data_IF_240007854026
#
_entry.id   IF_240007854026
#
_cell.length_a   1.000
_cell.length_b   1.000
_cell.length_c   1.000
_cell.angle_alpha   90.00
_cell.angle_beta   90.00
_cell.angle_gamma   90.00
#
_symmetry.space_group_name_H-M   'P 1'
#
loop_
_entity.id
_entity.type
_entity.pdbx_description
1 polymer ?
#
# COMPACT_ATOMS: atom_id res chain seq x y z
N UNK A 1 -5.16 -29.44 -25.41
CA UNK A 1 -4.86 -28.92 -24.82
C UNK A 1 -4.64 -28.11 -24.54
N UNK A 2 -4.09 -27.65 -23.57
CA UNK A 2 -4.35 -27.53 -22.56
C UNK A 2 -3.69 -26.50 -22.78
N UNK A 3 -4.10 -25.74 -22.10
CA UNK A 3 -3.98 -24.54 -21.68
C UNK A 3 -3.35 -23.94 -21.25
N UNK A 4 -2.02 -24.62 -20.57
CA UNK A 4 -1.12 -24.32 -20.04
C UNK A 4 -0.78 -23.06 -19.60
N UNK A 5 -0.59 -22.68 -20.61
CA UNK A 5 -0.33 -21.22 -20.29
C UNK A 5 -0.56 -21.01 -19.35
N UNK A 6 -1.77 -20.80 -18.86
CA UNK A 6 -2.17 -20.29 -17.81
C UNK A 6 -1.39 -20.39 -16.62
N UNK A 7 -0.46 -21.27 -16.08
CA UNK A 7 0.10 -20.81 -14.84
C UNK A 7 1.47 -19.92 -14.83
N UNK A 8 1.38 -19.51 -16.30
CA UNK A 8 2.20 -18.65 -15.69
C UNK A 8 2.12 -17.71 -15.17
N UNK A 9 1.05 -17.06 -14.48
CA UNK A 9 0.87 -15.71 -13.71
C UNK A 9 0.49 -16.52 -12.41
N UNK A 10 1.13 -17.34 -11.96
CA UNK A 10 0.48 -17.72 -10.71
C UNK A 10 1.03 -16.61 -9.42
N UNK A 11 2.27 -15.96 -9.56
CA UNK A 11 2.65 -15.21 -8.69
C UNK A 11 2.19 -13.73 -8.90
N UNK A 12 1.51 -13.59 -9.88
CA UNK A 12 0.88 -12.44 -9.89
C UNK A 12 -0.57 -12.40 -9.96
N UNK A 13 -1.16 -13.40 -9.25
CA UNK A 13 -2.47 -13.60 -9.32
C UNK A 13 -3.38 -13.90 -7.98
N UNK A 14 -4.03 -12.37 -7.89
CA UNK A 14 -4.39 -12.47 -6.37
C UNK A 14 -5.79 -13.56 -5.89
N UNK A 15 -5.51 -14.78 -6.48
CA UNK A 15 -6.43 -15.17 -5.41
C UNK A 15 -5.79 -16.38 -4.96
N UNK A 16 -4.19 -16.60 -5.85
CA UNK A 16 -3.31 -17.26 -5.19
C UNK A 16 -3.12 -16.21 -3.94
N UNK A 17 -2.54 -15.12 -3.88
CA UNK A 17 -2.47 -14.50 -2.67
C UNK A 17 -3.66 -14.94 -1.60
N UNK A 18 -4.77 -14.59 -1.91
CA UNK A 18 -5.61 -14.53 -0.98
C UNK A 18 -5.70 -16.11 -0.23
N UNK A 19 -5.55 -17.33 -0.97
CA UNK A 19 -5.36 -18.76 -0.43
C UNK A 19 -4.53 -18.77 0.32
N UNK A 20 -3.31 -18.23 0.89
CA UNK A 20 -1.96 -18.40 1.34
C UNK A 20 -2.43 -17.71 3.19
N UNK A 21 -2.20 -18.62 4.10
CA UNK A 21 -2.87 -18.45 5.48
C UNK A 21 -2.09 -16.92 5.70
N UNK A 22 -0.72 -16.96 5.54
CA UNK A 22 0.03 -15.57 6.26
C UNK A 22 -0.49 -14.46 5.87
N UNK A 23 -0.42 -14.45 4.57
CA UNK A 23 -1.56 -13.28 4.27
C UNK A 23 -2.58 -12.51 4.91
N UNK A 24 -3.36 -14.09 5.07
CA UNK A 24 -5.04 -13.63 5.78
C UNK A 24 -5.03 -13.35 6.94
N UNK A 25 -3.39 -14.10 7.42
CA UNK A 25 -3.53 -13.91 8.95
C UNK A 25 -2.69 -12.13 9.10
N UNK A 26 -2.26 -11.34 7.91
CA UNK A 26 -1.65 -10.66 7.95
C UNK A 26 -2.69 -9.68 8.09
N UNK A 27 -3.52 -9.65 7.13
CA UNK A 27 -4.80 -8.75 7.35
C UNK A 27 -5.61 -8.55 8.27
N UNK A 28 -5.82 -9.68 8.88
CA UNK A 28 -6.49 -10.05 9.91
C UNK A 28 -5.82 -9.16 11.24
N UNK A 29 -4.50 -9.13 11.67
CA UNK A 29 -3.92 -8.46 12.12
C UNK A 29 -3.75 -7.29 11.87
N UNK A 30 -3.93 -6.45 10.79
CA UNK A 30 -4.01 -5.24 10.59
C UNK A 30 -5.47 -4.81 11.15
N UNK A 31 -6.34 -5.83 10.72
CA UNK A 31 -7.64 -4.97 11.04
C UNK A 31 -7.75 -4.89 12.86
N UNK A 32 -6.95 -5.60 13.46
CA UNK A 32 -6.64 -5.96 15.28
C UNK A 32 -6.03 -4.75 15.64
N UNK A 33 -5.01 -3.67 14.20
CA UNK A 33 -4.28 -2.82 14.93
C UNK A 33 -3.23 -3.94 15.62
N UNK A 34 -2.67 -5.30 15.59
CA UNK A 34 -1.48 -5.83 15.66
C UNK A 34 -0.78 -5.84 14.47
N UNK A 35 0.43 -4.57 14.98
CA UNK A 35 1.41 -4.13 13.84
C UNK A 35 2.42 -5.67 13.41
N UNK A 36 3.03 -5.72 15.18
CA UNK A 36 4.12 -6.83 15.33
C UNK A 36 3.42 -8.27 14.42
N UNK A 37 2.38 -8.43 14.30
CA UNK A 37 2.12 -9.68 13.73
C UNK A 37 1.50 -9.57 12.70
N UNK A 38 1.03 -8.58 12.28
CA UNK A 38 0.82 -8.13 10.43
C UNK A 38 2.22 -8.38 10.08
N UNK A 39 3.16 -7.45 10.63
CA UNK A 39 4.63 -7.33 9.95
C UNK A 39 4.77 -8.86 9.87
N UNK A 40 5.06 -9.92 10.82
CA UNK A 40 5.81 -10.87 11.30
C UNK A 40 5.03 -11.71 9.82
N UNK A 41 3.55 -12.46 9.70
CA UNK A 41 2.87 -12.50 8.72
C UNK A 41 2.82 -12.33 7.55
N UNK A 42 2.90 -11.30 6.79
CA UNK A 42 2.99 -10.47 5.88
C UNK A 42 4.27 -10.57 4.99
N UNK A 43 4.94 -10.66 6.31
CA UNK A 43 6.99 -10.70 5.54
C UNK A 43 6.94 -12.30 5.29
N UNK A 44 6.47 -13.45 6.21
CA UNK A 44 6.34 -14.71 5.51
C UNK A 44 5.75 -14.87 4.57
N UNK A 45 4.54 -14.19 3.85
CA UNK A 45 3.74 -14.28 2.84
C UNK A 45 4.55 -14.20 1.57
N UNK A 46 5.37 -12.59 2.28
CA UNK A 46 5.91 -11.66 0.93
C UNK A 46 7.66 -12.50 0.24
N UNK A 47 7.54 -13.71 1.29
CA UNK A 47 8.71 -14.72 0.79
C UNK A 47 8.25 -15.42 -0.34
N UNK A 48 7.01 -15.84 -0.71
CA UNK A 48 6.39 -17.04 -1.22
C UNK A 48 5.51 -15.94 -2.46
N UNK A 49 5.31 -14.97 -2.21
CA UNK A 49 4.43 -13.98 -3.44
C UNK A 49 5.42 -12.34 -3.70
N UNK A 50 6.55 -12.52 -4.29
CA UNK A 50 7.14 -11.58 -4.45
C UNK A 50 6.82 -10.80 -5.06
N UNK A 51 5.96 -11.07 -5.97
CA UNK A 51 5.53 -9.78 -7.03
C UNK A 51 3.90 -8.66 -6.35
N UNK A 52 3.06 -9.49 -5.55
CA UNK A 52 2.36 -8.87 -5.53
C UNK A 52 2.07 -7.26 -4.48
N UNK A 53 1.62 -6.32 -5.51
CA UNK A 53 1.98 -5.08 -4.88
C UNK A 53 0.76 -4.68 -3.72
N UNK A 54 -0.34 -5.56 -3.59
CA UNK A 54 -0.98 -5.32 -2.69
C UNK A 54 -0.23 -5.72 -1.01
N UNK A 55 0.07 -7.02 -1.57
CA UNK A 55 0.85 -7.23 -0.18
C UNK A 55 2.02 -6.29 0.12
N UNK A 56 3.03 -5.40 -0.60
CA UNK A 56 3.80 -4.76 -0.08
C UNK A 56 3.22 -3.18 0.17
N UNK A 57 1.43 -3.11 -0.48
CA UNK A 57 1.27 -2.12 0.81
C UNK A 57 0.54 -2.63 1.68
N UNK A 58 0.23 -3.34 2.23
CA UNK A 58 0.22 -3.49 3.16
C UNK A 58 1.04 -3.74 4.37
N UNK A 59 1.96 -4.59 4.03
CA UNK A 59 3.70 -4.29 4.80
C UNK A 59 4.14 -2.91 5.07
N UNK A 60 3.58 -2.04 4.03
CA UNK A 60 3.84 -0.54 4.06
C UNK A 60 3.45 -0.27 5.21
N UNK A 61 1.85 -0.30 5.18
CA UNK A 61 1.07 -0.15 6.32
C UNK A 61 1.09 -0.23 7.92
N UNK A 62 1.65 -1.32 7.51
CA UNK A 62 1.72 -2.12 8.98
C UNK A 62 3.24 -1.13 9.58
N UNK A 63 4.38 -0.78 9.31
CA UNK A 63 5.23 -0.70 9.32
C UNK A 63 4.80 0.97 9.72
N UNK A 64 4.34 1.83 8.71
CA UNK A 64 3.63 2.75 9.19
C UNK A 64 3.14 3.03 10.64
N UNK A 65 2.10 2.28 10.77
CA UNK A 65 1.30 2.23 12.24
C UNK A 65 2.47 1.73 13.60
N UNK A 66 3.88 0.66 13.24
CA UNK A 66 4.16 0.39 13.95
C UNK A 66 5.69 1.71 14.19
N UNK A 67 5.55 2.77 13.74
CA UNK A 67 6.89 3.84 13.91
C UNK A 67 7.42 3.99 12.77
N UNK A 68 7.53 3.04 12.16
CA UNK A 68 9.25 2.21 10.99
C UNK A 68 8.70 3.20 9.93
N UNK A 69 8.54 4.30 9.98
CA UNK A 69 8.84 5.35 8.49
C UNK A 69 9.79 4.57 7.23
N UNK A 70 10.84 4.80 7.32
CA UNK A 70 11.99 4.08 6.62
C UNK A 70 11.15 2.92 5.86
N UNK A 71 10.87 1.60 6.61
CA UNK A 71 10.72 1.06 6.20
C UNK A 71 9.23 0.51 5.78
N UNK A 72 8.04 1.71 5.89
CA UNK A 72 6.99 1.57 5.59
C UNK A 72 7.38 2.49 3.76
N UNK A 73 7.95 3.39 3.56
CA UNK A 73 8.45 4.03 2.30
C UNK A 73 9.40 2.37 1.32
N UNK A 74 10.13 2.20 2.02
CA UNK A 74 10.38 0.88 1.23
C UNK A 74 9.73 -0.14 0.39
N UNK A 75 8.40 -0.67 1.50
CA UNK A 75 7.65 -1.37 0.90
C UNK A 75 6.75 -0.63 0.14
N UNK A 76 5.72 0.77 0.36
CA UNK A 76 5.50 1.62 -0.80
C UNK A 76 5.78 1.37 -2.03
N UNK A 77 7.11 1.79 -2.12
CA UNK A 77 8.03 1.98 -3.06
C UNK A 77 8.28 0.79 -3.85
N UNK A 78 8.17 -0.54 -3.39
CA UNK A 78 8.25 -1.54 -4.01
C UNK A 78 6.56 -1.99 -4.42
N UNK A 79 5.40 -1.25 -3.67
CA UNK A 79 4.00 -1.86 -4.60
C UNK A 79 4.28 -0.75 -5.48
N UNK A 80 5.03 0.77 -5.67
CA UNK A 80 4.38 1.61 -6.74
C UNK A 80 5.57 0.82 -7.88
N UNK A 81 6.53 0.20 -7.35
CA UNK A 81 7.77 -0.64 -8.69
C UNK A 81 6.90 -1.34 -9.11
N UNK A 82 6.10 -2.16 -8.33
CA UNK A 82 4.94 -3.55 -9.21
C UNK A 82 3.64 -3.17 -9.97
N UNK A 83 3.10 -2.07 -9.39
CA UNK A 83 2.25 -1.45 -9.90
C UNK A 83 1.79 0.20 -9.95
N UNK A 84 2.58 1.12 -10.75
CA UNK A 84 2.74 2.48 -10.82
C UNK A 84 1.18 3.00 -10.74
N UNK A 85 0.21 2.49 -11.46
CA UNK A 85 -1.08 2.77 -10.65
C UNK A 85 -2.09 2.10 -9.64
N UNK A 86 -1.35 1.87 -8.40
CA UNK A 86 -1.67 1.13 -7.57
C UNK A 86 -2.39 2.42 -6.17
N UNK A 87 -3.58 2.34 -6.42
CA UNK A 87 -4.29 3.47 -5.73
C UNK A 87 -4.08 3.12 -3.98
N UNK A 88 -4.21 2.17 -4.08
CA UNK A 88 -4.06 2.10 -2.04
C UNK A 88 -2.63 2.89 -1.35
N UNK A 89 -1.66 2.23 -2.62
CA UNK A 89 0.03 2.95 -2.28
C UNK A 89 -0.10 4.02 -2.19
N UNK A 90 -0.38 4.48 -3.57
CA UNK A 90 -0.11 6.25 -3.48
C UNK A 90 -1.32 6.99 -2.38
N UNK A 91 -2.24 6.47 -2.08
CA UNK A 91 -2.76 6.90 -0.86
C UNK A 91 -1.94 6.78 -0.02
N UNK A 92 -1.45 5.68 0.66
CA UNK A 92 -0.82 5.73 1.90
C UNK A 92 0.71 6.20 1.96
N UNK A 93 1.52 5.75 0.85
CA UNK A 93 2.49 6.51 0.97
C UNK A 93 2.00 7.88 1.15
N UNK A 94 1.58 9.17 0.60
CA UNK A 94 1.17 10.28 0.62
C UNK A 94 0.79 10.35 1.84
N UNK A 95 -0.15 9.73 2.76
CA UNK A 95 -0.49 9.95 4.11
C UNK A 95 0.70 9.84 4.82
N UNK A 96 1.48 9.20 4.71
CA UNK A 96 2.97 8.38 5.28
C UNK A 96 3.34 10.20 5.19
N UNK A 97 4.01 10.21 3.74
CA UNK A 97 4.81 12.12 3.73
C UNK A 97 3.94 12.74 4.72
N UNK A 98 3.05 13.27 4.92
CA UNK A 98 2.43 14.02 5.32
C UNK A 98 3.17 13.60 7.08
N UNK A 99 2.46 12.52 7.62
CA UNK A 99 3.33 12.17 8.97
C UNK A 99 4.74 12.56 8.91
N UNK A 100 5.62 12.36 8.17
CA UNK A 100 7.42 12.69 8.24
C UNK A 100 7.21 14.39 7.77
N UNK A 101 6.30 15.11 7.74
CA UNK A 101 5.91 17.12 7.15
C UNK A 101 6.84 16.75 6.17
N UNK A 102 6.31 16.28 4.88
CA UNK A 102 6.83 16.12 3.95
C UNK A 102 5.72 16.55 2.78
N UNK A 103 4.65 17.73 3.11
CA UNK A 103 3.65 17.87 2.17
C UNK A 103 3.74 18.10 0.42
N UNK A 104 4.81 18.35 0.08
CA UNK A 104 5.25 18.50 -1.07
C UNK A 104 4.97 17.19 -2.14
N UNK A 105 6.03 15.98 -1.53
CA UNK A 105 5.73 14.50 -1.71
C UNK A 105 4.00 14.07 -1.82
N UNK A 106 3.49 14.39 -0.83
CA UNK A 106 1.64 13.44 -0.44
C UNK A 106 0.99 15.05 -1.68
N UNK A 107 1.37 16.10 -1.85
CA UNK A 107 0.95 16.38 -3.15
C UNK A 107 1.25 16.18 -4.41
N UNK A 108 2.20 15.03 -4.80
CA UNK A 108 2.97 14.55 -6.13
C UNK A 108 1.91 13.61 -6.15
N UNK A 109 1.82 12.69 -4.68
CA UNK A 109 1.22 11.34 -4.54
C UNK A 109 -0.81 11.72 -5.07
N UNK A 110 -1.04 12.94 -4.65
CA UNK A 110 -2.28 13.22 -4.82
C UNK A 110 -2.46 13.27 -6.20
N UNK A 111 -1.76 13.94 -6.87
CA UNK A 111 -1.89 14.58 -8.20
C UNK A 111 -1.74 13.25 -9.12
N UNK A 112 -1.03 11.93 -8.36
CA UNK A 112 -0.72 10.71 -9.45
C UNK A 112 -2.39 9.55 -9.11
N UNK A 113 -2.86 10.14 -8.28
CA UNK A 113 -4.40 9.67 -8.30
C UNK A 113 -5.47 10.19 -8.86
N UNK A 114 -5.30 11.86 -8.94
CA UNK A 114 -6.19 12.74 -10.01
C UNK A 114 -6.17 11.86 -12.01
N UNK A 115 -4.74 11.47 -11.75
CA UNK A 115 -4.35 11.00 -13.35
C UNK A 115 -5.24 10.03 -13.43
N UNK A 116 -4.73 8.74 -11.93
CA UNK A 116 -5.47 7.67 -12.08
C UNK A 116 -6.78 7.58 -12.56
N UNK A 117 -7.48 8.06 -11.46
CA UNK A 117 -8.90 7.96 -10.86
C UNK A 117 -9.27 9.03 -12.23
N UNK A 118 -9.87 8.64 -13.15
CA UNK A 118 -10.47 10.15 -14.08
C UNK A 118 -11.89 10.62 -13.26
N UNK A 119 -12.32 9.83 -12.69
CA UNK A 119 -13.42 10.10 -11.75
C UNK A 119 -12.95 10.02 -10.46
N UNK A 120 -13.13 11.32 -9.61
CA UNK A 120 -12.88 10.71 -8.23
C UNK A 120 -13.05 9.07 -7.67
N UNK A 121 -12.02 8.74 -7.20
CA UNK A 121 -12.05 7.73 -6.22
C UNK A 121 -11.74 7.60 -5.00
N UNK A 122 -12.29 6.90 -3.83
CA UNK A 122 -11.96 6.80 -2.25
C UNK A 122 -10.93 7.47 -1.91
N UNK A 123 -9.71 6.35 -3.40
CA UNK A 123 -8.10 7.04 -2.38
C UNK A 123 -7.84 8.44 -2.49
N UNK A 124 -8.26 8.97 -3.55
CA UNK A 124 -7.86 10.31 -4.36
C UNK A 124 -8.66 11.56 -2.63
N UNK A 125 -10.31 10.81 -3.02
CA UNK A 125 -10.53 11.98 -2.03
C UNK A 125 -10.20 11.72 -0.26
N UNK A 126 -9.75 10.49 -0.09
CA UNK A 126 -9.30 10.40 1.90
C UNK A 126 -7.97 11.28 1.74
N UNK A 127 -7.08 10.91 0.60
CA UNK A 127 -5.59 11.61 0.76
C UNK A 127 -5.79 13.27 0.96
N UNK A 128 -6.52 13.56 -0.40
CA UNK A 128 -6.96 14.89 -0.25
C UNK A 128 -7.87 16.12 0.70
N UNK A 129 -8.10 15.06 1.28
CA UNK A 129 -9.05 15.44 2.64
C UNK A 129 -7.63 15.91 3.76
N UNK A 130 -6.58 14.85 3.87
CA UNK A 130 -5.41 14.82 4.70
C UNK A 130 -4.82 16.30 4.32
N UNK A 131 -4.66 16.46 2.67
CA UNK A 131 -3.57 17.30 2.43
C UNK A 131 -3.98 18.57 2.52
N UNK A 132 -5.78 18.87 2.56
CA UNK A 132 -6.08 20.09 2.99
C UNK A 132 -6.39 20.41 3.77
N UNK A 133 -6.23 19.86 5.03
CA UNK A 133 -6.22 19.75 6.55
C UNK A 133 -4.83 20.33 6.97
N UNK A 134 -4.09 19.41 6.62
CA UNK A 134 -2.37 19.91 6.61
C UNK A 134 -1.93 20.96 6.07
N UNK A 135 -2.48 21.88 4.85
CA UNK A 135 -2.38 23.42 4.64
C UNK A 135 -3.09 24.28 5.54
N UNK A 136 -4.51 24.00 6.13
CA UNK A 136 -4.99 24.56 6.95
C UNK A 136 -3.73 24.69 8.09
N UNK A 137 -3.54 23.46 8.87
CA UNK A 137 -2.72 23.68 10.02
C UNK A 137 -1.10 24.64 9.23
N UNK A 138 -0.80 24.01 8.71
CA UNK A 138 0.32 24.81 7.97
C UNK A 138 0.28 26.58 7.78
N UNK A 139 -1.06 26.50 7.43
CA UNK A 139 -1.03 28.34 7.25
C UNK A 139 -1.45 29.36 8.71
N UNK A 140 -1.66 28.69 9.74
CA UNK A 140 -1.74 29.18 11.00
C UNK A 140 -0.12 29.17 11.69
#
# INVERSE_FOLDING_TARGET
MPPVCLAVDTDDDPAAAKLDPDYAAGKKAIEAKDWSAAIKSLSSAALRDTRNADLQNYLGYAYRNAGQMELAFKHYGRALQLNPRHRGAHEYVGETYLLVNNPAKAEEHLAALQKICLIPCEEYEDLKKKVDANRKSAGK
#
